data_IF_388323564736
#
_entry.id   IF_388323564736
#
_cell.length_a   1.000
_cell.length_b   1.000
_cell.length_c   1.000
_cell.angle_alpha   90.00
_cell.angle_beta   90.00
_cell.angle_gamma   90.00
#
_symmetry.space_group_name_H-M   'P 1'
#
loop_
_entity.id
_entity.type
_entity.pdbx_description
1 polymer ?
#
# COMPACT_ATOMS: atom_id res chain seq x y z
N UNK A 1 -5.32 -18.87 1.74
CA UNK A 1 -4.44 -18.29 2.32
C UNK A 1 -3.29 -18.36 1.44
N UNK A 2 -2.87 -17.54 0.48
CA UNK A 2 -1.50 -17.28 -0.60
C UNK A 2 -0.54 -17.11 0.93
N UNK A 3 0.74 -17.92 0.94
CA UNK A 3 2.14 -17.06 1.76
C UNK A 3 1.80 -16.11 1.52
N UNK A 4 2.51 -15.23 2.26
CA UNK A 4 3.18 -13.87 2.16
C UNK A 4 4.16 -13.71 0.98
N UNK A 5 5.32 -14.99 1.28
CA UNK A 5 6.00 -15.10 -0.37
C UNK A 5 5.44 -15.47 -1.02
N UNK A 6 4.48 -15.81 -1.73
CA UNK A 6 3.57 -16.20 -2.86
C UNK A 6 3.34 -14.72 -3.63
N UNK A 7 2.72 -13.92 -2.71
CA UNK A 7 2.35 -12.83 -2.94
C UNK A 7 3.47 -11.74 -3.32
N UNK A 8 4.90 -11.32 -2.75
CA UNK A 8 5.65 -10.99 -3.17
C UNK A 8 6.04 -11.23 -4.45
N UNK A 9 6.29 -12.80 -4.42
CA UNK A 9 7.05 -13.13 -5.82
C UNK A 9 5.65 -12.98 -6.52
N UNK A 10 4.55 -13.15 -6.91
CA UNK A 10 3.57 -12.92 -7.82
C UNK A 10 4.10 -10.89 -7.80
N UNK A 11 3.88 -10.20 -7.47
CA UNK A 11 3.45 -8.74 -7.57
C UNK A 11 5.04 -8.79 -8.34
N UNK A 12 6.16 -8.78 -7.58
CA UNK A 12 7.51 -8.68 -8.34
C UNK A 12 7.98 -9.38 -9.44
N UNK A 13 6.95 -10.22 -9.99
CA UNK A 13 6.97 -10.93 -11.46
C UNK A 13 5.90 -9.95 -12.62
N UNK A 14 4.64 -9.50 -11.83
CA UNK A 14 4.00 -8.18 -12.18
C UNK A 14 4.49 -6.93 -12.74
N UNK A 15 5.66 -6.58 -11.76
CA UNK A 15 5.81 -5.27 -11.59
C UNK A 15 7.28 -4.98 -12.71
N UNK A 16 7.68 -6.13 -12.84
CA UNK A 16 8.67 -6.20 -13.77
C UNK A 16 8.19 -6.86 -15.41
N UNK A 17 7.26 -6.49 -15.58
CA UNK A 17 6.28 -6.63 -16.90
C UNK A 17 5.43 -5.12 -17.01
N UNK A 18 5.10 -4.53 -15.51
CA UNK A 18 4.78 -3.71 -16.09
C UNK A 18 5.91 -2.02 -15.82
N UNK A 19 6.59 -2.01 -15.21
CA UNK A 19 7.76 -0.91 -15.09
C UNK A 19 8.90 -2.00 -16.40
N UNK A 20 8.71 -2.61 -17.15
CA UNK A 20 9.61 -2.85 -17.89
C UNK A 20 9.89 -1.13 -19.05
N UNK A 21 10.92 -0.44 -18.43
CA UNK A 21 11.42 0.90 -19.20
C UNK A 21 11.68 0.43 -20.53
N UNK A 22 11.83 -0.92 -21.12
CA UNK A 22 12.54 -1.65 -22.64
C UNK A 22 11.44 -1.31 -23.66
N UNK A 23 9.71 -1.65 -23.20
CA UNK A 23 8.92 -1.73 -23.88
C UNK A 23 8.16 -0.31 -23.98
N UNK A 24 8.60 0.60 -22.80
CA UNK A 24 7.53 1.57 -22.63
C UNK A 24 6.47 1.69 -22.03
N UNK A 25 6.00 0.26 -21.31
CA UNK A 25 4.79 -0.18 -20.93
C UNK A 25 4.12 0.56 -19.69
N UNK A 26 4.70 1.31 -19.07
CA UNK A 26 4.17 2.07 -17.96
C UNK A 26 5.27 3.45 -17.16
N UNK A 27 5.68 4.19 -18.89
CA UNK A 27 6.18 5.52 -18.25
C UNK A 27 5.80 6.71 -17.18
N UNK A 28 4.35 5.69 -16.73
CA UNK A 28 3.91 6.92 -15.46
C UNK A 28 3.06 6.32 -14.98
N UNK A 29 3.33 4.47 -14.41
CA UNK A 29 2.98 3.67 -13.17
C UNK A 29 2.80 4.43 -11.94
N UNK A 30 3.33 5.26 -11.67
CA UNK A 30 2.72 6.26 -10.34
C UNK A 30 1.30 6.91 -10.57
N UNK A 31 1.40 7.71 -11.49
CA UNK A 31 0.15 8.50 -11.89
C UNK A 31 -1.38 7.12 -12.22
N UNK A 32 -1.36 6.51 -12.66
CA UNK A 32 -2.21 5.46 -12.79
C UNK A 32 -2.74 4.71 -11.07
N UNK A 33 -1.75 4.44 -10.41
CA UNK A 33 -1.76 4.27 -8.70
C UNK A 33 -2.15 5.35 -8.35
N UNK A 34 -1.89 6.18 -8.37
CA UNK A 34 -3.13 7.49 -7.85
C UNK A 34 -4.35 7.68 -8.18
N UNK A 35 -4.55 7.72 -9.33
CA UNK A 35 -5.98 8.02 -9.77
C UNK A 35 -6.68 6.45 -9.26
N UNK A 36 -6.14 5.62 -9.61
CA UNK A 36 -6.58 4.15 -8.67
C UNK A 36 -7.12 4.36 -7.29
N UNK A 37 -5.82 4.42 -6.82
CA UNK A 37 -6.11 5.28 -4.74
C UNK A 37 -7.04 6.26 -5.20
N UNK A 38 -7.20 7.27 -5.48
CA UNK A 38 -8.20 8.25 -5.60
C UNK A 38 -9.75 7.82 -5.68
N UNK A 39 -9.88 6.73 -6.93
CA UNK A 39 -11.16 6.59 -7.17
C UNK A 39 -11.43 5.66 -6.33
N UNK A 40 -10.78 4.64 -5.55
CA UNK A 40 -11.18 3.82 -4.39
C UNK A 40 -11.86 4.62 -3.19
N UNK A 41 -10.79 6.07 -2.83
CA UNK A 41 -11.12 6.70 -1.47
C UNK A 41 -12.38 6.92 -1.59
N UNK A 42 -13.03 7.84 -2.89
CA UNK A 42 -13.94 8.35 -3.41
C UNK A 42 -15.49 7.42 -3.16
N UNK A 43 -14.97 5.95 -3.29
CA UNK A 43 -16.26 5.21 -3.17
C UNK A 43 -16.28 4.23 -2.15
N UNK A 44 -15.21 4.52 -1.09
CA UNK A 44 -14.93 4.09 0.46
C UNK A 44 -15.63 4.93 1.40
N UNK A 45 -15.83 4.41 2.46
CA UNK A 45 -16.10 5.45 3.87
C UNK A 45 -15.13 5.83 4.67
N UNK A 46 -13.52 5.42 4.13
CA UNK A 46 -12.43 6.07 4.77
C UNK A 46 -12.87 7.46 5.29
N UNK A 47 -12.17 7.88 6.53
CA UNK A 47 -12.17 9.12 6.71
C UNK A 47 -10.77 10.14 5.77
N UNK A 48 -10.55 11.11 5.79
CA UNK A 48 -9.68 11.78 5.52
C UNK A 48 -8.32 11.52 6.26
N UNK A 49 -8.70 11.63 7.64
CA UNK A 49 -7.34 11.15 8.74
C UNK A 49 -6.76 9.81 7.83
N UNK A 50 -7.63 8.86 7.76
CA UNK A 50 -7.48 7.60 7.43
C UNK A 50 -6.63 7.45 6.01
N UNK A 51 -7.13 8.45 5.27
CA UNK A 51 -6.71 9.05 3.60
C UNK A 51 -5.19 9.02 3.82
N UNK A 52 -5.21 10.38 4.58
CA UNK A 52 -3.58 11.08 5.07
C UNK A 52 -2.97 10.00 5.35
N UNK A 53 -2.93 8.72 6.07
CA UNK A 53 -2.27 7.47 6.70
C UNK A 53 -2.20 6.49 5.96
N UNK A 54 -2.50 6.27 4.69
CA UNK A 54 -2.74 5.84 3.52
C UNK A 54 -1.39 6.58 2.65
N UNK A 55 -1.93 8.08 2.42
CA UNK A 55 -0.64 8.26 1.89
C UNK A 55 0.26 8.20 2.18
N UNK A 56 0.53 8.60 3.58
CA UNK A 56 1.95 8.47 4.13
C UNK A 56 2.68 6.93 4.27
N UNK A 57 1.82 6.15 3.93
CA UNK A 57 2.17 5.20 3.45
C UNK A 57 2.77 4.63 2.37
N UNK A 58 2.12 5.47 1.47
CA UNK A 58 2.61 5.14 0.11
C UNK A 58 3.97 5.83 -0.23
N UNK A 59 4.37 7.02 0.00
CA UNK A 59 4.77 8.07 0.15
C UNK A 59 6.48 7.66 0.60
N UNK A 60 6.13 6.37 1.69
CA UNK A 60 7.39 6.39 2.59
C UNK A 60 7.43 4.64 3.05
N UNK A 61 6.99 4.05 3.16
CA UNK A 61 6.83 2.70 3.48
C UNK A 61 6.11 2.19 2.07
N UNK A 62 5.96 2.26 0.80
CA UNK A 62 5.28 1.49 0.17
C UNK A 62 6.84 0.72 -1.11
N UNK A 63 6.90 -0.77 -0.65
CA UNK A 63 7.82 -1.12 -1.27
C UNK A 63 6.90 -1.57 -2.84
N UNK A 64 6.94 -0.89 -3.78
CA UNK A 64 6.36 -0.76 -4.95
C UNK A 64 6.56 -2.48 -5.59
N UNK A 65 7.55 -2.80 -5.94
CA UNK A 65 7.90 -3.84 -6.42
C UNK A 65 7.33 -5.08 -5.92
N UNK A 66 7.22 -4.77 -4.47
CA UNK A 66 6.53 -5.97 -3.51
C UNK A 66 5.17 -5.74 -3.25
N UNK A 67 4.32 -4.66 -3.75
CA UNK A 67 2.79 -4.25 -3.06
C UNK A 67 2.98 -4.29 -1.74
N UNK A 68 4.15 -3.70 -0.86
CA UNK A 68 3.23 -3.52 0.43
C UNK A 68 3.92 -2.96 1.23
N UNK A 69 2.91 -2.43 2.09
CA UNK A 69 3.96 -1.79 3.08
C UNK A 69 4.17 -2.08 4.09
N UNK A 70 5.44 -1.84 4.82
CA UNK A 70 6.48 -2.25 5.52
C UNK A 70 6.75 -1.35 7.06
N UNK A 71 5.72 -1.44 8.31
CA UNK A 71 5.91 -0.65 9.43
C UNK A 71 6.92 -1.35 10.33
N UNK A 72 8.08 -0.93 10.88
CA UNK A 72 8.63 -1.44 11.69
C UNK A 72 8.18 -0.97 13.49
N UNK A 73 7.78 -0.02 13.58
CA UNK A 73 6.96 0.67 14.93
C UNK A 73 5.69 2.02 14.44
N UNK A 74 5.17 1.54 15.38
CA UNK A 74 4.60 3.18 15.38
C UNK A 74 4.81 4.61 15.79
N UNK A 75 5.84 4.22 16.77
CA UNK A 75 6.85 5.37 16.74
C UNK A 75 7.45 5.54 15.71
N UNK A 76 8.08 5.00 14.69
CA UNK A 76 9.04 5.31 13.98
C UNK A 76 8.19 6.04 12.69
N UNK A 77 6.73 5.84 12.82
CA UNK A 77 6.15 5.97 11.16
C UNK A 77 5.72 7.54 12.20
N UNK A 78 5.12 7.44 13.51
CA UNK A 78 4.86 9.27 13.83
C UNK A 78 6.12 10.15 13.38
N UNK A 79 7.48 9.34 13.72
CA UNK A 79 7.95 10.90 13.92
C UNK A 79 8.72 10.94 12.38
N UNK A 80 8.83 9.77 11.59
CA UNK A 80 9.17 10.37 10.77
C UNK A 80 7.94 10.82 9.63
N UNK A 81 7.09 10.62 9.71
CA UNK A 81 6.07 11.21 8.72
C UNK A 81 5.24 12.82 8.74
N UNK A 82 5.31 13.15 9.90
CA UNK A 82 4.57 14.77 10.31
C UNK A 82 3.31 14.22 10.36
N UNK A 83 2.72 13.61 10.10
CA UNK A 83 1.34 13.12 10.33
C UNK A 83 1.13 13.26 12.01
N UNK A 84 0.64 14.28 12.50
CA UNK A 84 0.32 14.99 13.76
C UNK A 84 -0.72 14.20 14.53
N UNK A 85 -0.80 12.57 14.33
CA UNK A 85 -1.72 11.63 14.50
C UNK A 85 -0.93 10.55 16.02
N UNK A 86 -1.90 10.36 16.89
CA UNK A 86 -1.69 9.08 18.00
C UNK A 86 -1.59 7.97 17.58
N UNK A 87 -0.56 7.09 18.51
CA UNK A 87 -0.51 5.92 18.06
C UNK A 87 -2.08 5.47 17.73
N UNK A 88 -2.92 5.66 18.55
CA UNK A 88 -4.10 4.88 18.74
C UNK A 88 -5.37 5.27 17.54
N UNK A 89 -5.30 6.41 17.18
CA UNK A 89 -5.51 6.73 15.77
C UNK A 89 -4.65 6.40 14.63
N UNK A 90 -3.57 6.33 14.75
CA UNK A 90 -2.71 5.53 13.66
C UNK A 90 -3.14 3.69 13.58
N UNK A 91 -3.42 3.18 14.56
CA UNK A 91 -4.02 1.74 14.60
C UNK A 91 -5.36 1.83 14.32
N UNK A 92 -6.39 3.07 14.51
CA UNK A 92 -7.55 2.77 14.09
C UNK A 92 -7.77 3.39 12.52
N UNK A 93 -6.70 4.18 12.19
CA UNK A 93 -6.61 3.97 10.69
C UNK A 93 -6.43 3.13 10.02
N UNK A 94 -4.91 2.09 10.37
CA UNK A 94 -4.92 0.54 9.63
C UNK A 94 -6.09 -0.05 9.89
N UNK A 95 -6.68 -0.21 10.44
CA UNK A 95 -7.91 -1.38 10.90
C UNK A 95 -9.10 -0.70 9.92
N UNK A 96 -9.20 0.34 9.73
CA UNK A 96 -10.05 1.45 8.51
C UNK A 96 -9.70 1.22 7.24
N UNK A 97 -8.64 1.08 6.83
CA UNK A 97 -8.34 0.77 5.73
C UNK A 97 -8.42 -0.71 5.23
N UNK A 98 -7.71 -1.54 6.64
CA UNK A 98 -8.10 -2.89 6.21
C UNK A 98 -9.67 -3.07 6.23
N UNK A 99 -10.85 -2.71 6.65
CA UNK A 99 -11.76 -2.98 6.56
C UNK A 99 -12.73 -2.45 5.14
N UNK A 100 -11.75 -1.55 4.95
CA UNK A 100 -11.91 -0.61 3.15
C UNK A 100 -11.67 -1.34 2.05
N UNK A 101 -10.53 -2.48 2.39
CA UNK A 101 -9.58 -3.48 0.90
C UNK A 101 -8.61 -2.41 0.65
N UNK A 102 -8.81 -1.50 1.14
CA UNK A 102 -7.02 -0.82 0.75
C UNK A 102 -5.82 -1.85 1.05
N UNK A 103 -5.74 -2.48 2.10
CA UNK A 103 -4.87 -2.65 2.62
C UNK A 103 -5.08 -4.71 3.37
N UNK A 104 -3.76 -5.10 3.49
CA UNK A 104 -4.28 -6.64 4.14
C UNK A 104 -3.40 -6.97 4.71
N UNK A 105 -3.55 -7.59 5.89
CA UNK A 105 -2.32 -8.09 6.92
C UNK A 105 -2.19 -8.95 6.39
N UNK A 106 -1.08 -9.15 6.39
CA UNK A 106 -0.05 -10.63 5.80
C UNK A 106 1.22 -10.63 6.71
N UNK A 107 1.49 -10.30 7.68
CA UNK A 107 2.49 -10.43 9.01
C UNK A 107 2.40 -9.98 10.37
N UNK A 108 2.66 -10.55 10.63
CA UNK A 108 2.29 -9.89 12.39
C UNK A 108 3.55 -10.37 13.30
N UNK A 109 4.33 -11.22 13.25
CA UNK A 109 5.33 -11.60 14.48
C UNK A 109 6.30 -10.78 14.65
N UNK A 110 7.16 -10.08 14.33
CA UNK A 110 8.14 -8.82 14.75
C UNK A 110 8.46 -8.04 13.41
N UNK A 111 7.13 -7.70 12.08
CA UNK A 111 6.92 -7.10 11.37
C UNK A 111 5.66 -6.56 11.40
N UNK A 112 5.28 -5.38 11.72
CA UNK A 112 4.07 -5.12 10.65
C UNK A 112 3.73 -4.75 9.72
N UNK A 113 3.40 -6.14 8.30
CA UNK A 113 3.56 -6.22 6.91
C UNK A 113 2.07 -5.74 6.65
N UNK A 114 1.52 -5.08 5.62
CA UNK A 114 0.51 -5.27 5.16
C UNK A 114 0.59 -5.50 3.36
N UNK A 115 -0.14 -5.99 2.50
CA UNK A 115 -0.68 -6.14 1.11
C UNK A 115 -1.24 -4.93 0.83
N UNK A 116 -0.61 -3.77 -0.14
CA UNK A 116 -0.99 -2.76 -0.60
C UNK A 116 -2.00 -3.32 -1.63
N UNK A 117 -3.25 -3.91 -1.36
CA UNK A 117 -4.29 -4.29 -2.42
C UNK A 117 -4.74 -3.14 -3.83
N UNK A 118 -4.64 -1.98 -3.89
CA UNK A 118 -5.04 -1.23 -4.89
C UNK A 118 -3.69 -1.42 -5.53
N UNK A 119 -2.39 -1.23 -5.25
CA UNK A 119 -1.38 -1.16 -6.29
C UNK A 119 -1.49 -2.98 -6.70
N UNK A 120 -1.75 -4.07 -5.95
CA UNK A 120 -1.49 -5.27 -6.29
C UNK A 120 -2.04 -5.61 -7.11
N UNK A 121 -3.67 -5.49 -6.98
CA UNK A 121 -4.48 -5.45 -8.43
C UNK A 121 -4.80 -4.70 -9.32
N UNK A 122 -3.99 -3.30 -9.35
CA UNK A 122 -3.57 -2.63 -11.00
C UNK A 122 -2.26 -3.00 -11.25
N UNK A 123 -1.69 -3.62 -10.88
CA UNK A 123 -0.09 -4.20 -11.09
C UNK A 123 -0.87 -6.36 -12.39
N UNK A 124 -2.27 -6.18 -11.28
CA UNK A 124 -2.46 -7.66 -12.14
C UNK A 124 -3.49 -7.21 -13.15
N UNK A 125 -4.16 -5.91 -13.41
CA UNK A 125 -4.90 -5.52 -14.43
C UNK A 125 -3.50 -4.98 -15.52
N UNK A 126 -2.31 -4.70 -15.67
CA UNK A 126 -1.72 -4.42 -16.34
C UNK A 126 -0.69 -5.26 -17.05
N UNK A 127 -0.04 -6.42 -16.25
CA UNK A 127 0.21 -7.71 -16.50
C UNK A 127 -0.18 -8.78 -17.02
#
# INVERSE_FOLDING_TARGET
MNNYEDWIAQSKKMYHVVADEAYLLCADFKRELYEEVMADYIQSKISKTDFTVLHSLMMNNLKEAESTFKINSFEDFIDRHSVGISKPNLSRSLKSLESESFIEKVRTSNELIYLFKTEFKMLEKLS
#
